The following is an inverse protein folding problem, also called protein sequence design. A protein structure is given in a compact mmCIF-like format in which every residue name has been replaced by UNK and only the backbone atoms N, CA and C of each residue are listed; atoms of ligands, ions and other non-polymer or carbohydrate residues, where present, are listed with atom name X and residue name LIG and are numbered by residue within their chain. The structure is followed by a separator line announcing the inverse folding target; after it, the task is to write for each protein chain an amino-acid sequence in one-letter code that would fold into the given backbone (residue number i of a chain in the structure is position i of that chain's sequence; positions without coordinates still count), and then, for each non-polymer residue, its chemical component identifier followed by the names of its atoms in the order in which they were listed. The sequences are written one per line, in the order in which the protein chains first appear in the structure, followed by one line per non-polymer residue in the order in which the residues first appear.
data_IF_358350665082
#
_entry.id   IF_358350665082
#
_cell.length_a   1.000
_cell.length_b   1.000
_cell.length_c   1.000
_cell.angle_alpha   90.00
_cell.angle_beta   90.00
_cell.angle_gamma   90.00
#
_symmetry.space_group_name_H-M   'P 1'
#
loop_
_entity.id
_entity.type
_entity.pdbx_description
1 polymer ?
#
# COMPACT_ATOMS: atom_id res chain seq x y z
N UNK A 1 13.21 14.22 7.60
CA UNK A 1 12.80 12.92 7.60
C UNK A 1 11.42 13.35 6.33
N UNK A 2 11.80 12.16 5.36
CA UNK A 2 10.70 12.40 4.14
C UNK A 2 9.80 11.17 4.50
N UNK A 3 8.64 11.40 4.93
CA UNK A 3 7.73 11.01 4.84
C UNK A 3 6.99 10.61 3.77
N UNK A 4 6.69 9.59 2.67
CA UNK A 4 5.92 9.06 1.77
C UNK A 4 4.49 8.82 2.15
N UNK A 5 3.52 9.24 1.54
CA UNK A 5 1.95 8.73 2.77
C UNK A 5 1.05 8.71 0.94
N UNK A 6 0.72 7.43 1.07
CA UNK A 6 -0.54 6.93 0.07
C UNK A 6 -1.57 6.56 0.72
N UNK A 7 -2.86 7.56 0.36
CA UNK A 7 -4.16 7.28 1.04
C UNK A 7 -4.97 6.97 0.15
N UNK A 8 -6.09 6.01 0.25
CA UNK A 8 -7.22 5.79 -0.29
C UNK A 8 -8.56 5.89 0.33
N UNK A 9 -9.52 6.40 0.30
CA UNK A 9 -10.92 6.59 0.33
C UNK A 9 -11.82 5.14 0.07
N UNK A 10 -12.39 4.73 1.09
CA UNK A 10 -13.11 3.44 0.67
C UNK A 10 -15.09 3.64 0.72
N UNK A 11 -15.63 3.21 0.58
CA UNK A 11 -17.18 3.17 1.05
C UNK A 11 -17.30 3.62 2.53
N UNK A 12 -18.40 4.03 3.13
CA UNK A 12 -18.99 4.08 4.33
C UNK A 12 -17.78 4.86 5.39
N UNK A 13 -17.53 5.74 5.10
CA UNK A 13 -16.15 6.93 5.40
C UNK A 13 -14.51 5.75 6.20
N UNK A 14 -14.48 4.57 5.15
CA UNK A 14 -13.31 4.10 5.56
C UNK A 14 -11.93 4.58 4.84
N UNK A 15 -10.85 4.56 4.85
CA UNK A 15 -9.57 5.48 4.65
C UNK A 15 -8.66 4.03 5.05
N UNK A 16 -7.59 4.11 3.74
CA UNK A 16 -6.32 3.19 4.03
C UNK A 16 -5.33 4.22 4.00
N UNK A 17 -4.19 4.14 4.19
CA UNK A 17 -2.83 5.09 4.00
C UNK A 17 -1.85 4.60 4.50
N UNK A 18 -0.64 4.44 4.03
CA UNK A 18 0.26 3.65 4.07
C UNK A 18 1.16 4.76 4.16
N UNK A 19 2.19 4.73 5.20
CA UNK A 19 3.26 5.56 5.68
C UNK A 19 4.38 5.01 5.80
N UNK A 20 5.50 5.61 5.40
CA UNK A 20 6.77 5.28 6.10
C UNK A 20 7.23 6.59 7.59
N UNK A 21 7.69 5.14 8.24
CA UNK A 21 8.28 6.05 9.51
C UNK A 21 10.10 5.96 9.29
N UNK A 22 10.76 6.75 9.46
CA UNK A 22 12.76 6.45 9.60
C UNK A 22 12.87 6.84 11.37
N UNK A 23 12.85 5.86 12.02
CA UNK A 23 13.67 5.62 12.87
C UNK A 23 15.19 6.27 13.11
N UNK A 24 15.90 6.94 13.84
CA UNK A 24 16.89 7.15 13.89
C UNK A 24 17.45 6.79 15.03
N UNK A 25 18.48 5.31 14.58
CA UNK A 25 19.01 4.99 15.52
C UNK A 25 20.76 5.46 15.33
N UNK A 26 21.25 5.15 16.53
CA UNK A 26 22.58 5.94 16.82
C UNK A 26 23.42 5.92 15.51
N UNK A 27 23.35 4.48 14.87
CA UNK A 27 24.26 3.64 13.72
C UNK A 27 23.43 3.37 13.28
N UNK A 28 21.95 3.48 12.34
CA UNK A 28 21.61 3.59 11.60
C UNK A 28 20.37 4.34 11.49
N UNK A 29 19.82 4.49 10.17
CA UNK A 29 18.31 5.07 9.53
C UNK A 29 17.54 3.74 9.29
N UNK A 30 16.84 3.01 10.20
CA UNK A 30 15.61 1.88 9.76
C UNK A 30 14.35 2.78 9.56
N UNK A 31 14.05 2.27 8.50
CA UNK A 31 12.84 2.49 7.63
C UNK A 31 11.64 1.55 7.81
N UNK A 32 10.66 1.81 8.26
CA UNK A 32 9.15 0.78 8.36
C UNK A 32 8.24 1.17 7.48
N UNK A 33 7.60 0.53 7.39
CA UNK A 33 6.08 0.51 6.66
C UNK A 33 5.03 0.64 7.66
N UNK A 34 4.41 1.39 7.84
CA UNK A 34 3.13 1.48 8.32
C UNK A 34 1.89 1.46 7.84
N UNK A 35 0.96 1.04 7.71
CA UNK A 35 -0.81 1.04 7.35
C UNK A 35 -1.67 1.01 8.19
N UNK A 36 -1.96 2.27 8.15
CA UNK A 36 -3.37 2.13 9.01
C UNK A 36 -4.62 2.66 8.34
N UNK A 37 -5.78 1.85 8.41
CA UNK A 37 -7.09 1.48 8.52
C UNK A 37 -7.64 2.34 8.97
N UNK A 38 -8.51 3.28 8.63
CA UNK A 38 -10.14 4.05 9.47
C UNK A 38 -11.01 3.68 9.19
N UNK A 39 -12.16 3.30 9.96
CA UNK A 39 -13.40 3.24 9.58
C UNK A 39 -14.05 4.17 10.59
N UNK A 40 -15.12 5.22 10.34
CA UNK A 40 -15.59 6.11 11.15
C UNK A 40 -14.79 6.70 12.21
N UNK A 41 -15.11 6.20 13.35
CA UNK A 41 -14.12 6.89 14.59
C UNK A 41 -13.06 5.78 15.10
N UNK A 42 -13.22 4.32 14.48
CA UNK A 42 -12.18 3.50 14.86
C UNK A 42 -11.17 3.32 13.80
N UNK A 43 -9.57 3.40 14.56
CA UNK A 43 -8.39 2.91 14.04
C UNK A 43 -8.10 1.90 14.07
N UNK A 44 -7.15 0.99 13.26
CA UNK A 44 -6.55 0.26 13.31
C UNK A 44 -4.99 0.28 12.35
N UNK A 45 -4.29 -0.19 13.60
CA UNK A 45 -2.79 0.01 12.54
C UNK A 45 -1.83 -0.97 13.12
N UNK A 46 -0.78 -1.33 11.63
CA UNK A 46 -0.47 -2.20 11.46
C UNK A 46 0.79 -1.94 11.21
N UNK A 47 2.10 -2.77 11.56
CA UNK A 47 3.39 -2.74 10.84
C UNK A 47 3.81 -3.91 9.74
N UNK A 48 4.67 -4.12 8.90
CA UNK A 48 4.83 -4.67 8.23
C UNK A 48 6.74 -4.84 8.53
N UNK A 49 7.00 -6.31 8.52
CA UNK A 49 8.58 -7.13 8.81
C UNK A 49 8.65 -6.91 6.96
N UNK A 50 10.71 -6.85 6.81
CA UNK A 50 10.82 -7.11 5.48
C UNK A 50 10.16 -8.10 5.09
N UNK A 51 10.11 -9.19 5.41
CA UNK A 51 9.18 -10.44 4.52
C UNK A 51 8.03 -10.49 4.28
N UNK A 52 7.38 -9.68 5.28
CA UNK A 52 5.72 -9.12 4.87
C UNK A 52 5.88 -8.35 3.72
N UNK A 53 6.93 -7.16 4.01
CA UNK A 53 7.38 -6.51 2.74
C UNK A 53 6.86 -7.00 1.09
N UNK A 54 8.01 -8.21 1.43
CA UNK A 54 8.53 -8.68 0.08
C UNK A 54 7.35 -9.19 -0.46
N UNK A 55 6.69 -10.26 0.05
CA UNK A 55 5.12 -11.33 0.14
C UNK A 55 4.31 -9.95 -0.85
N UNK A 56 4.18 -8.45 0.16
CA UNK A 56 3.32 -7.79 -0.54
C UNK A 56 3.56 -7.39 -1.99
N UNK A 57 4.43 -7.05 -1.81
CA UNK A 57 5.28 -6.74 -3.37
C UNK A 57 5.08 -8.01 -4.32
N UNK A 58 4.78 -9.26 -4.06
CA UNK A 58 5.09 -10.09 -4.95
C UNK A 58 3.68 -10.41 -5.15
N UNK A 59 2.80 -9.61 -4.42
CA UNK A 59 0.97 -9.76 -4.22
C UNK A 59 0.56 -9.03 -5.33
N UNK A 60 1.40 -7.69 -4.95
CA UNK A 60 0.72 -6.42 -6.09
C UNK A 60 0.72 -6.45 -6.92
N UNK A 61 2.89 -6.83 -7.86
CA UNK A 61 2.97 -6.90 -8.80
C UNK A 61 2.01 -7.92 -9.37
N UNK A 62 1.68 -9.04 -9.14
CA UNK A 62 0.71 -10.13 -10.06
C UNK A 62 -0.21 -9.50 -10.08
N UNK A 63 -1.28 -8.38 -8.72
CA UNK A 63 -2.23 -8.11 -9.01
C UNK A 63 -2.50 -7.40 -10.01
N UNK A 64 -1.37 -6.60 -10.15
CA UNK A 64 -1.16 -5.43 -11.41
C UNK A 64 -0.94 -5.80 -12.91
N UNK A 65 -0.05 -7.09 -13.05
CA UNK A 65 -0.04 -8.09 -14.50
C UNK A 65 -1.62 -8.31 -14.59
N UNK A 66 -2.21 -8.86 -13.87
CA UNK A 66 -3.54 -9.26 -14.23
C UNK A 66 -4.22 -7.99 -14.28
N UNK A 67 -4.54 -7.13 -14.10
CA UNK A 67 -5.47 -5.93 -14.50
C UNK A 67 -5.04 -5.40 -15.67
N UNK A 68 -3.25 -4.95 -15.96
CA UNK A 68 -2.82 -4.75 -17.20
C UNK A 68 -3.51 -5.59 -18.25
N UNK A 69 -3.17 -7.01 -18.35
CA UNK A 69 -3.76 -7.69 -19.55
C UNK A 69 -5.20 -7.77 -19.32
N UNK A 70 -6.12 -7.91 -18.37
CA UNK A 70 -7.18 -7.84 -18.81
C UNK A 70 -7.69 -5.87 -19.38
N UNK A 71 -7.17 -4.92 -18.75
CA UNK A 71 -7.07 -4.54 -19.65
C UNK A 71 -6.60 -3.69 -21.15
N UNK A 72 -5.78 -4.71 -21.65
CA UNK A 72 -5.58 -4.83 -22.96
C UNK A 72 -6.59 -5.58 -23.50
N UNK A 73 -6.39 -6.68 -22.81
CA UNK A 73 -7.96 -7.73 -23.82
C UNK A 73 -9.11 -6.97 -23.88
N UNK A 74 -9.54 -6.35 -23.19
CA UNK A 74 -10.99 -5.61 -23.12
C UNK A 74 -11.01 -4.60 -23.66
N UNK A 75 -9.66 -3.86 -24.61
CA UNK A 75 -10.54 -2.47 -25.28
C UNK A 75 -11.19 -3.83 -26.62
N UNK A 76 -12.62 -2.68 -27.03
CA UNK A 76 -13.06 -2.67 -28.17
C UNK A 76 -12.58 -2.64 -29.15
N UNK A 77 -11.98 -3.98 -30.17
CA UNK A 77 -11.95 -3.64 -31.50
C UNK A 77 -12.64 -2.68 -32.66
N UNK A 78 -12.12 -1.48 -32.53
CA UNK A 78 -13.18 -0.91 -33.86
C UNK A 78 -12.90 -1.38 -35.08
N UNK A 79 -14.03 -1.96 -35.49
CA UNK A 79 -13.97 -2.66 -36.97
C UNK A 79 -14.55 -1.30 -37.32
#
# INVERSE_FOLDING_TARGET
MENSIIRKRGSEASEIEFYTVSTLNPYREVKELGIVVLQGKTQFDFGFTEMEIDELIEFLQRVKAYVSDFNVNSKPVIE
#
